data_IF_616946798898
#
_entry.id   IF_616946798898
#
_cell.length_a   1.000
_cell.length_b   1.000
_cell.length_c   1.000
_cell.angle_alpha   90.00
_cell.angle_beta   90.00
_cell.angle_gamma   90.00
#
_symmetry.space_group_name_H-M   'P 1'
#
loop_
_entity.id
_entity.type
_entity.pdbx_description
1 polymer ?
#
# COMPACT_ATOMS: atom_id res chain seq x y z
N UNK A 1 -24.93 -25.39 17.07
CA UNK A 1 -24.03 -24.92 18.03
C UNK A 1 -23.80 -23.26 18.28
N UNK A 2 -23.84 -22.23 18.99
CA UNK A 2 -23.28 -20.86 18.99
C UNK A 2 -22.05 -20.72 18.28
N UNK A 3 -22.42 -19.64 17.65
CA UNK A 3 -21.14 -19.26 16.40
C UNK A 3 -20.18 -18.14 17.44
N UNK A 4 -19.18 -17.81 17.23
CA UNK A 4 -17.82 -17.02 18.10
C UNK A 4 -18.70 -15.34 18.31
N UNK A 5 -19.44 -14.58 17.45
CA UNK A 5 -20.23 -13.70 17.54
C UNK A 5 -21.57 -13.41 18.14
N UNK A 6 -22.06 -14.64 18.33
CA UNK A 6 -22.77 -14.80 19.83
C UNK A 6 -22.45 -15.27 21.36
N UNK A 7 -20.61 -15.01 21.28
CA UNK A 7 -20.32 -15.45 22.17
C UNK A 7 -19.62 -13.99 22.67
N UNK A 8 -18.52 -13.34 21.65
CA UNK A 8 -18.18 -12.19 21.54
C UNK A 8 -18.22 -11.27 20.67
N UNK A 9 -19.03 -10.00 21.17
CA UNK A 9 -19.61 -9.29 20.59
C UNK A 9 -18.39 -8.17 19.97
N UNK A 10 -17.03 -7.95 19.85
CA UNK A 10 -16.15 -7.63 19.25
C UNK A 10 -15.89 -8.73 18.12
N UNK A 11 -16.77 -9.91 18.31
CA UNK A 11 -16.40 -11.04 17.15
C UNK A 11 -17.31 -10.52 15.80
N UNK A 12 -18.46 -10.20 16.10
CA UNK A 12 -19.68 -9.83 15.69
C UNK A 12 -19.46 -8.43 14.45
N UNK A 13 -19.58 -8.73 13.32
CA UNK A 13 -19.61 -8.05 12.16
C UNK A 13 -20.95 -7.28 11.83
N UNK A 14 -21.06 -6.16 11.80
CA UNK A 14 -22.77 -5.15 11.46
C UNK A 14 -22.65 -4.68 10.11
N UNK A 15 -23.47 -5.96 9.51
CA UNK A 15 -23.94 -5.64 8.31
C UNK A 15 -24.95 -4.83 7.50
N UNK A 16 -25.52 -3.49 8.48
CA UNK A 16 -26.54 -2.69 8.31
C UNK A 16 -26.14 -1.80 8.94
N UNK A 17 -25.63 -0.27 8.13
CA UNK A 17 -25.27 0.67 8.87
C UNK A 17 -26.95 1.15 9.24
N UNK A 18 -27.11 1.53 10.79
CA UNK A 18 -28.32 2.40 11.67
C UNK A 18 -27.92 3.93 11.80
N UNK A 19 -27.75 4.52 10.99
CA UNK A 19 -27.82 6.01 11.30
C UNK A 19 -28.97 6.91 10.65
N UNK A 20 -30.05 6.83 11.03
CA UNK A 20 -31.07 8.00 10.56
C UNK A 20 -31.07 9.23 10.02
N UNK A 21 -29.75 10.17 10.47
CA UNK A 21 -29.33 11.34 10.03
C UNK A 21 -28.14 11.00 8.97
N UNK A 22 -27.44 9.88 8.51
CA UNK A 22 -27.12 9.48 7.46
C UNK A 22 -26.97 10.32 5.90
N UNK A 23 -26.52 10.94 5.19
CA UNK A 23 -26.14 11.15 3.61
C UNK A 23 -24.90 10.35 3.30
N UNK A 24 -24.80 10.00 1.99
CA UNK A 24 -23.81 9.15 1.33
C UNK A 24 -23.45 10.56 -0.01
N UNK A 25 -22.39 10.43 0.17
CA UNK A 25 -21.46 10.78 -0.78
C UNK A 25 -20.78 10.23 -1.81
N UNK A 26 -20.21 10.09 -3.55
CA UNK A 26 -19.43 9.34 -3.49
C UNK A 26 -18.12 9.61 -3.25
N UNK A 27 -17.16 8.85 -3.41
CA UNK A 27 -15.72 9.33 -2.90
C UNK A 27 -15.09 10.04 -4.36
N UNK A 28 -15.37 9.81 -5.18
CA UNK A 28 -14.87 11.08 -6.61
C UNK A 28 -15.46 12.53 -6.63
N UNK A 29 -16.12 12.78 -5.45
CA UNK A 29 -16.86 13.94 -6.09
C UNK A 29 -15.70 14.94 -5.03
N UNK A 30 -15.98 16.05 -5.23
CA UNK A 30 -15.28 17.32 -4.40
C UNK A 30 -16.11 17.24 -2.95
N UNK A 31 -16.12 17.32 -1.59
CA UNK A 31 -14.66 17.89 -1.73
C UNK A 31 -13.57 16.76 -1.22
N UNK A 32 -13.89 15.43 -1.55
CA UNK A 32 -12.59 13.88 -1.20
C UNK A 32 -11.61 14.04 -1.89
N UNK A 33 -10.40 13.99 -1.29
CA UNK A 33 -8.82 13.80 -2.45
C UNK A 33 -8.90 12.01 -2.02
N UNK A 34 -8.96 11.48 -3.99
CA UNK A 34 -8.28 10.31 -3.71
C UNK A 34 -6.63 10.44 -4.37
N UNK A 35 -6.32 9.13 -3.41
CA UNK A 35 -4.81 9.35 -3.20
C UNK A 35 -4.03 7.95 -3.81
N UNK A 36 -3.32 7.84 -4.55
CA UNK A 36 -2.76 6.57 -4.93
C UNK A 36 -3.32 5.23 -5.98
N UNK A 37 -4.30 6.37 -6.84
CA UNK A 37 -4.94 5.92 -8.11
C UNK A 37 -4.80 6.41 -9.14
N UNK A 38 -4.92 6.33 -10.51
CA UNK A 38 -4.81 6.15 -11.47
C UNK A 38 -6.26 6.79 -12.26
N UNK A 39 -6.55 7.77 -12.24
CA UNK A 39 -7.12 8.62 -12.62
C UNK A 39 -9.02 8.38 -12.38
N UNK A 40 -8.86 8.65 -10.71
CA UNK A 40 -9.79 7.85 -10.09
C UNK A 40 -11.14 9.17 -10.34
N UNK A 41 -11.03 10.18 -11.10
CA UNK A 41 -11.91 10.87 -11.40
C UNK A 41 -12.79 10.57 -12.55
N UNK A 42 -12.64 9.59 -13.52
CA UNK A 42 -12.63 9.16 -15.14
C UNK A 42 -13.79 8.34 -15.12
N UNK A 43 -14.21 7.62 -13.78
CA UNK A 43 -15.65 7.05 -13.41
C UNK A 43 -14.46 5.33 -13.60
N UNK A 44 -15.65 4.44 -13.97
CA UNK A 44 -14.97 2.81 -14.03
C UNK A 44 -14.83 2.42 -12.98
N UNK A 45 -14.45 0.88 -13.17
CA UNK A 45 -13.33 0.57 -11.88
C UNK A 45 -12.43 1.43 -11.69
N UNK A 46 -11.90 1.13 -9.71
CA UNK A 46 -11.06 1.96 -9.21
C UNK A 46 -9.50 1.14 -9.70
N UNK A 47 -8.46 1.58 -10.01
CA UNK A 47 -7.18 1.02 -10.55
C UNK A 47 -5.95 1.55 -10.29
N UNK A 48 -4.39 1.06 -10.14
CA UNK A 48 -3.47 1.88 -9.50
C UNK A 48 -2.51 1.99 -11.09
N UNK A 49 -2.83 1.74 -12.06
CA UNK A 49 -2.38 2.49 -13.60
C UNK A 49 -3.20 1.86 -14.22
N UNK A 50 -2.62 2.73 -15.52
CA UNK A 50 -3.47 2.86 -16.86
C UNK A 50 -3.64 0.94 -17.39
N UNK A 51 -4.87 0.41 -17.99
CA UNK A 51 -5.10 -0.76 -18.21
C UNK A 51 -4.54 -0.74 -19.50
N UNK A 52 -4.13 -0.15 -20.38
CA UNK A 52 -3.06 -0.35 -21.68
C UNK A 52 -1.69 -0.67 -21.66
N UNK A 53 -1.08 0.02 -20.36
CA UNK A 53 0.34 -0.29 -20.15
C UNK A 53 -0.02 -0.98 -18.97
N UNK A 54 -0.28 -1.63 -18.62
CA UNK A 54 -0.69 -2.84 -17.69
C UNK A 54 -0.87 -3.83 -18.45
N UNK A 55 -2.06 -4.27 -19.79
CA UNK A 55 -1.30 -5.21 -20.39
C UNK A 55 -0.06 -5.36 -21.16
N UNK A 56 0.44 -4.25 -21.43
CA UNK A 56 1.79 -4.48 -22.16
C UNK A 56 2.85 -4.51 -21.07
N UNK A 57 2.70 -4.91 -19.87
CA UNK A 57 3.75 -5.26 -19.04
C UNK A 57 3.52 -6.50 -18.87
N UNK A 58 2.46 -7.34 -18.15
CA UNK A 58 2.05 -8.68 -18.55
C UNK A 58 0.05 -8.57 -17.84
N UNK A 59 -0.32 -9.99 -18.65
CA UNK A 59 -1.46 -10.50 -17.75
C UNK A 59 -1.63 -10.80 -16.58
N UNK A 60 -0.97 -11.04 -15.51
CA UNK A 60 -0.42 -10.89 -13.92
C UNK A 60 -0.30 -9.45 -13.71
N UNK A 61 -0.22 -8.19 -14.51
CA UNK A 61 -0.02 -7.15 -14.05
C UNK A 61 -1.59 -6.02 -14.00
N UNK A 62 -2.11 -6.79 -15.79
CA UNK A 62 -3.00 -5.90 -15.88
C UNK A 62 -4.50 -6.49 -15.22
N UNK A 63 -4.48 -8.08 -14.52
CA UNK A 63 -5.23 -8.44 -13.51
C UNK A 63 -4.93 -7.65 -12.09
N UNK A 64 -3.79 -7.70 -11.72
CA UNK A 64 -3.37 -7.25 -10.48
C UNK A 64 -3.61 -5.41 -10.09
N UNK A 65 -3.18 -4.98 -11.22
CA UNK A 65 -3.21 -3.48 -10.99
C UNK A 65 -4.96 -2.95 -11.03
N UNK A 66 -6.15 -3.59 -10.57
CA UNK A 66 -7.28 -3.76 -10.37
C UNK A 66 -7.47 -3.62 -8.86
N UNK A 67 -6.65 -4.59 -8.35
CA UNK A 67 -6.30 -4.61 -6.93
C UNK A 67 -5.90 -2.87 -6.09
N UNK A 68 -7.36 -2.33 -5.10
CA UNK A 68 -6.61 -1.22 -4.94
C UNK A 68 -5.87 -0.78 -3.85
N UNK A 69 -4.52 -1.62 -3.77
CA UNK A 69 -3.47 -1.47 -2.57
C UNK A 69 -2.83 -0.56 -2.67
N UNK A 70 -3.18 0.24 -1.49
CA UNK A 70 -2.77 1.91 -1.17
C UNK A 70 -3.41 2.40 -2.01
N UNK A 71 -4.34 2.71 -2.46
CA UNK A 71 -5.19 3.50 -2.87
C UNK A 71 -5.75 4.35 -1.48
N UNK A 72 -6.36 5.67 -1.43
CA UNK A 72 -6.34 6.39 -0.30
C UNK A 72 -7.62 7.05 0.01
N UNK A 73 -8.82 7.66 0.33
CA UNK A 73 -9.70 8.67 0.18
C UNK A 73 -9.37 9.58 1.47
N UNK A 74 -9.14 11.02 1.05
CA UNK A 74 -8.54 11.78 2.17
C UNK A 74 -9.70 12.86 2.38
N UNK A 75 -10.01 13.49 3.36
CA UNK A 75 -11.24 14.72 3.62
C UNK A 75 -11.22 15.35 5.56
N UNK A 76 -11.46 16.08 5.43
CA UNK A 76 -12.00 16.79 6.90
C UNK A 76 -13.24 16.63 7.03
N UNK A 77 -13.62 16.34 8.29
CA UNK A 77 -15.27 16.10 8.52
C UNK A 77 -15.39 16.83 10.14
N UNK A 78 -16.70 16.84 10.69
CA UNK A 78 -16.52 16.77 12.02
C UNK A 78 -17.97 16.24 12.31
N UNK A 79 -18.10 15.33 11.63
CA UNK A 79 -19.10 14.54 11.80
C UNK A 79 -18.64 12.87 12.60
N UNK A 80 -19.83 12.76 13.78
CA UNK A 80 -19.05 11.71 15.07
C UNK A 80 -19.43 10.55 14.35
N UNK A 81 -19.52 9.85 13.24
CA UNK A 81 -19.48 8.43 12.18
C UNK A 81 -18.66 9.08 11.03
N UNK A 82 -17.91 7.62 10.66
CA UNK A 82 -17.84 7.50 8.93
C UNK A 82 -18.40 6.50 8.92
N UNK A 83 -19.25 6.21 7.94
CA UNK A 83 -19.74 4.81 7.38
C UNK A 83 -18.80 4.83 5.69
N UNK A 84 -19.22 3.93 5.36
CA UNK A 84 -18.84 3.16 4.15
C UNK A 84 -19.94 2.83 3.47
N UNK A 85 -20.13 2.59 2.32
CA UNK A 85 -20.80 1.58 1.32
C UNK A 85 -19.77 1.91 0.14
N UNK A 86 -19.47 0.17 -0.38
CA UNK A 86 -18.64 -0.28 -0.97
C UNK A 86 -18.88 -1.05 -2.20
N UNK A 87 -18.68 -1.14 -3.61
CA UNK A 87 -19.27 -2.06 -4.59
C UNK A 87 -18.05 -3.35 -5.07
N UNK A 88 -17.52 -4.23 -5.53
CA UNK A 88 -16.74 -5.04 -5.60
C UNK A 88 -17.29 -6.12 -6.55
N UNK A 89 -16.67 -5.92 -7.62
CA UNK A 89 -17.64 -7.20 -8.72
C UNK A 89 -16.64 -8.19 -8.39
N UNK A 90 -15.60 -8.56 -7.70
CA UNK A 90 -14.63 -9.68 -7.06
C UNK A 90 -14.78 -9.83 -5.57
N UNK A 91 -14.68 -11.58 -5.11
CA UNK A 91 -14.40 -11.03 -3.57
C UNK A 91 -12.81 -12.35 -3.63
N UNK A 92 -12.02 -11.67 -3.49
CA UNK A 92 -10.82 -12.64 -3.73
C UNK A 92 -10.74 -13.17 -2.03
N UNK A 93 -9.85 -14.60 -2.04
CA UNK A 93 -9.71 -15.34 -1.34
C UNK A 93 -8.67 -15.60 -0.94
N UNK A 94 -7.66 -15.62 0.35
CA UNK A 94 -6.46 -16.06 0.62
C UNK A 94 -6.73 -16.80 2.27
N UNK A 95 -6.07 -17.93 2.65
CA UNK A 95 -6.10 -18.82 3.51
C UNK A 95 -5.20 -18.01 4.53
N UNK A 96 -3.87 -17.68 4.08
CA UNK A 96 -2.76 -17.06 4.95
C UNK A 96 -2.95 -15.24 5.15
N UNK A 97 -3.97 -15.12 4.31
CA UNK A 97 -3.60 -13.32 5.13
C UNK A 97 -5.44 -12.88 5.48
N UNK A 98 -5.47 -12.26 6.32
CA UNK A 98 -6.54 -11.61 7.31
C UNK A 98 -7.55 -10.74 6.37
N UNK A 99 -8.48 -11.49 6.23
CA UNK A 99 -9.85 -10.81 5.35
C UNK A 99 -10.11 -9.37 5.13
N UNK A 100 -9.76 -9.10 6.47
CA UNK A 100 -9.93 -7.25 7.00
C UNK A 100 -8.78 -6.78 6.01
N UNK A 101 -7.10 -7.03 5.33
CA UNK A 101 -6.25 -6.99 4.27
C UNK A 101 -6.88 -7.02 2.94
N UNK A 102 -7.07 -7.86 3.10
CA UNK A 102 -7.22 -8.56 1.59
C UNK A 102 -8.90 -7.95 0.84
N UNK A 103 -9.84 -7.36 1.92
CA UNK A 103 -11.33 -6.84 1.40
C UNK A 103 -11.56 -5.59 2.61
N UNK A 104 -11.05 -5.54 3.59
CA UNK A 104 -11.65 -4.16 4.65
C UNK A 104 -10.78 -2.56 4.05
N UNK A 105 -11.34 -2.31 4.86
CA UNK A 105 -11.21 -0.58 4.72
C UNK A 105 -10.31 -0.22 6.18
N UNK A 106 -9.23 0.57 6.24
CA UNK A 106 -8.43 0.86 7.36
C UNK A 106 -9.07 2.77 7.48
N UNK A 107 -9.37 3.16 8.60
CA UNK A 107 -9.67 4.45 8.93
C UNK A 107 -8.45 4.98 10.16
N UNK A 108 -8.25 5.75 9.53
CA UNK A 108 -6.87 6.52 10.33
C UNK A 108 -7.72 7.70 10.34
N UNK A 109 -7.41 9.01 11.22
CA UNK A 109 -7.79 10.20 11.65
C UNK A 109 -6.78 10.94 12.90
N UNK A 110 -6.90 11.99 12.13
CA UNK A 110 -5.94 13.56 12.79
C UNK A 110 -6.16 14.53 12.93
N UNK A 111 -6.00 14.60 14.96
CA UNK A 111 -6.48 16.08 15.09
C UNK A 111 -5.60 16.93 15.16
N UNK A 112 -4.26 16.57 16.05
CA UNK A 112 -3.02 17.18 16.28
C UNK A 112 -1.84 16.85 14.78
N UNK A 113 -0.38 16.73 15.38
CA UNK A 113 0.06 16.26 14.60
C UNK A 113 0.81 14.82 14.09
N UNK A 114 -0.54 13.89 14.58
CA UNK A 114 -0.03 12.53 13.88
C UNK A 114 -1.58 11.88 14.05
N UNK A 115 -1.56 10.76 13.04
CA UNK A 115 -2.62 9.97 12.82
C UNK A 115 -2.41 8.82 13.82
N UNK A 116 -3.87 8.81 14.25
CA UNK A 116 -4.60 7.49 15.19
C UNK A 116 -5.17 6.91 14.20
N UNK A 117 -5.35 5.20 14.53
CA UNK A 117 -6.19 4.31 13.90
C UNK A 117 -7.50 4.50 14.59
N UNK A 118 -8.82 4.64 13.96
CA UNK A 118 -9.81 4.60 14.18
C UNK A 118 -10.40 3.64 14.55
N UNK A 119 -10.27 2.63 13.74
CA UNK A 119 -10.88 1.03 13.46
C UNK A 119 -10.79 0.32 11.53
N UNK A 120 -11.57 -0.30 11.56
CA UNK A 120 -11.16 -1.24 10.66
C UNK A 120 -12.63 -1.47 10.13
N UNK A 121 -13.38 -0.94 9.08
CA UNK A 121 -14.72 -1.47 8.16
C UNK A 121 -14.20 -2.92 7.97
N UNK A 122 -15.03 -3.94 8.82
CA UNK A 122 -14.54 -5.50 8.33
C UNK A 122 -15.60 -5.79 7.55
N UNK A 123 -14.76 -6.69 6.11
CA UNK A 123 -16.22 -7.37 4.97
C UNK A 123 -17.00 -8.34 5.69
N UNK A 124 -18.08 -8.92 5.93
CA UNK A 124 -18.41 -10.19 6.06
C UNK A 124 -17.73 -11.43 5.13
N UNK A 125 -18.07 -12.69 5.73
CA UNK A 125 -17.19 -13.63 5.72
C UNK A 125 -18.22 -13.98 3.87
N UNK A 126 -19.54 -13.85 3.82
CA UNK A 126 -20.37 -14.24 2.64
C UNK A 126 -20.29 -13.02 2.08
N UNK A 127 -19.31 -11.99 2.16
CA UNK A 127 -19.66 -11.02 0.95
C UNK A 127 -19.33 -12.03 -0.51
N UNK A 128 -20.11 -11.28 -0.94
CA UNK A 128 -20.29 -11.33 -2.86
C UNK A 128 -20.29 -10.49 -3.80
N UNK A 129 -20.50 -9.20 -3.35
CA UNK A 129 -20.27 -7.81 -4.59
C UNK A 129 -20.35 -6.84 -3.79
N UNK A 130 -20.27 -6.68 -2.52
CA UNK A 130 -20.11 -5.34 -1.80
C UNK A 130 -20.81 -5.10 -0.45
N UNK A 131 -20.22 -3.73 0.60
CA UNK A 131 -20.62 -3.79 2.00
C UNK A 131 -21.48 -2.82 2.64
N UNK A 132 -21.77 -2.45 3.24
CA UNK A 132 -21.48 -1.26 4.10
C UNK A 132 -21.20 -1.51 5.31
N UNK A 133 -20.91 -0.67 6.22
CA UNK A 133 -20.25 -0.83 7.55
C UNK A 133 -19.89 0.76 7.79
N UNK A 134 -20.14 1.08 9.50
CA UNK A 134 -20.02 2.10 10.32
C UNK A 134 -18.84 2.34 11.10
N UNK A 135 -18.22 3.13 11.71
CA UNK A 135 -17.29 3.47 12.24
C UNK A 135 -17.47 5.05 13.36
N UNK A 136 -18.33 4.92 14.55
CA UNK A 136 -18.18 5.88 15.38
C UNK A 136 -16.78 6.91 15.63
N UNK A 137 -16.81 7.82 16.19
CA UNK A 137 -15.33 9.00 16.08
C UNK A 137 -15.50 8.99 17.70
N UNK A 138 -14.11 9.01 18.35
CA UNK A 138 -14.43 8.95 19.91
C UNK A 138 -14.43 9.90 20.14
N UNK A 139 -13.65 11.08 19.43
CA UNK A 139 -14.47 12.48 20.26
C UNK A 139 -14.70 13.55 19.21
N UNK A 140 -16.13 14.12 19.64
CA UNK A 140 -16.55 15.19 18.68
C UNK A 140 -15.22 16.36 18.31
N UNK A 141 -16.18 17.41 16.95
CA UNK A 141 -14.47 18.41 16.44
C UNK A 141 -14.54 17.41 14.91
N UNK A 142 -13.68 18.63 14.27
CA UNK A 142 -12.95 18.60 13.31
C UNK A 142 -11.78 17.66 13.27
N UNK A 143 -12.08 16.21 12.19
CA UNK A 143 -10.79 15.07 12.01
C UNK A 143 -10.34 15.45 10.81
N UNK A 144 -9.40 14.91 10.39
CA UNK A 144 -8.44 15.00 9.22
C UNK A 144 -8.14 13.56 8.91
N UNK A 145 -9.30 13.06 7.85
CA UNK A 145 -9.81 11.58 7.64
C UNK A 145 -8.62 10.90 6.70
N UNK A 146 -7.75 9.63 6.85
CA UNK A 146 -7.52 8.58 5.79
C UNK A 146 -8.20 7.36 5.90
N UNK A 147 -8.53 6.95 4.64
CA UNK A 147 -9.58 5.89 4.69
C UNK A 147 -8.43 5.34 3.47
N UNK A 148 -8.32 3.92 4.16
CA UNK A 148 -7.14 2.95 3.34
C UNK A 148 -7.94 1.85 2.55
N UNK A 149 -7.66 1.42 1.18
CA UNK A 149 -8.41 0.81 0.47
C UNK A 149 -8.11 -0.71 0.52
N UNK A 150 -9.09 -1.88 0.42
CA UNK A 150 -8.64 -3.08 0.12
C UNK A 150 -6.87 -3.55 -0.45
N UNK A 151 -6.33 -4.26 -0.19
CA UNK A 151 -5.03 -4.71 -0.26
C UNK A 151 -4.62 -5.87 -1.64
N UNK A 152 -5.61 -6.39 -1.90
CA UNK A 152 -5.68 -7.67 -2.52
C UNK A 152 -7.10 -7.92 -3.46
N UNK A 153 -7.92 -6.83 -3.26
CA UNK A 153 -8.88 -6.91 -4.42
C UNK A 153 -9.55 -5.41 -4.75
N UNK A 154 -10.22 -5.34 -5.63
CA UNK A 154 -10.63 -3.94 -6.46
C UNK A 154 -11.69 -3.57 -5.49
N UNK A 155 -11.93 -2.39 -6.40
CA UNK A 155 -13.14 -1.50 -5.74
C UNK A 155 -13.91 -0.71 -6.81
N UNK A 156 -15.00 -0.85 -7.08
CA UNK A 156 -16.15 -0.35 -8.43
C UNK A 156 -16.23 0.96 -7.93
N UNK A 157 -17.09 0.94 -7.11
CA UNK A 157 -17.11 2.30 -6.42
C UNK A 157 -17.03 2.29 -4.81
N UNK A 158 -17.20 3.44 -4.01
CA UNK A 158 -17.12 3.55 -2.67
C UNK A 158 -18.22 4.73 -2.55
N UNK A 159 -19.02 5.35 -1.93
CA UNK A 159 -19.26 5.91 -0.91
C UNK A 159 -19.05 6.19 0.48
N UNK A 160 -19.03 7.59 0.57
CA UNK A 160 -18.58 7.52 2.25
C UNK A 160 -20.15 8.79 3.08
N UNK A 161 -20.50 7.91 3.91
CA UNK A 161 -21.69 8.10 4.72
C UNK A 161 -20.87 8.93 6.21
N UNK A 162 -21.76 10.71 6.55
CA UNK A 162 -21.45 11.39 7.22
C UNK A 162 -22.67 11.84 7.32
N UNK A 163 -22.55 12.41 8.76
CA UNK A 163 -23.76 12.61 9.71
C UNK A 163 -24.67 14.33 8.96
N UNK A 164 -25.97 14.54 8.92
CA UNK A 164 -26.33 15.40 7.62
C UNK A 164 -26.08 16.70 8.59
N UNK A 165 -25.85 18.19 8.04
CA UNK A 165 -25.52 19.10 8.19
C UNK A 165 -23.91 19.35 9.07
N UNK A 166 -23.48 18.27 9.02
CA UNK A 166 -21.45 17.95 9.14
C UNK A 166 -21.14 18.53 8.06
N UNK A 167 -19.73 19.32 8.28
CA UNK A 167 -18.91 20.04 7.23
C UNK A 167 -18.20 18.93 7.09
N UNK A 168 -17.90 18.94 5.81
CA UNK A 168 -17.08 18.53 5.13
C UNK A 168 -16.16 19.33 4.24
N UNK A 169 -14.73 19.42 4.08
CA UNK A 169 -13.79 19.87 3.59
C UNK A 169 -12.79 19.06 3.19
N UNK A 170 -11.71 19.20 1.97
CA UNK A 170 -10.41 18.89 1.72
C UNK A 170 -9.11 19.07 2.83
N UNK A 171 -8.88 17.62 2.85
CA UNK A 171 -7.79 16.90 3.78
C UNK A 171 -6.23 18.41 3.77
N UNK A 172 -6.11 18.54 4.84
CA UNK A 172 -4.46 18.80 5.23
C UNK A 172 -3.89 18.15 4.02
N UNK A 173 -2.51 19.15 3.14
CA UNK A 173 -1.74 18.96 2.13
C UNK A 173 -0.69 18.01 3.20
N UNK A 174 0.02 16.72 2.59
CA UNK A 174 0.45 16.08 2.94
C UNK A 174 2.61 17.28 2.77
N UNK A 175 3.34 16.81 3.81
CA UNK A 175 4.41 17.43 4.17
C UNK A 175 5.47 17.23 2.92
N UNK A 176 4.94 16.07 1.76
CA UNK A 176 5.66 15.88 0.74
C UNK A 176 4.55 16.13 -0.86
N UNK A 177 5.03 17.02 -1.65
CA UNK A 177 4.18 17.71 -2.33
C UNK A 177 4.38 16.26 -3.85
N UNK A 178 4.85 15.54 -3.73
CA UNK A 178 5.26 14.40 -4.38
C UNK A 178 4.59 12.79 -3.86
N UNK A 179 3.96 11.99 -5.16
CA UNK A 179 4.34 10.86 -3.95
C UNK A 179 5.71 10.46 -4.09
N UNK A 180 5.69 9.17 -3.21
CA UNK A 180 7.22 7.92 -2.91
C UNK A 180 6.43 6.58 -3.68
N UNK A 181 7.02 6.07 -5.11
CA UNK A 181 6.55 5.34 -5.60
C UNK A 181 7.15 4.01 -5.27
N UNK A 182 6.58 3.40 -5.10
CA UNK A 182 6.93 1.91 -4.57
C UNK A 182 7.04 0.54 -5.28
N UNK A 183 7.57 0.47 -6.39
CA UNK A 183 7.26 -1.13 -7.37
C UNK A 183 8.15 -2.23 -6.92
N UNK A 184 7.12 -3.55 -6.42
CA UNK A 184 7.81 -5.24 -5.77
C UNK A 184 6.47 -5.92 -5.56
N UNK A 185 7.01 -7.09 -5.04
CA UNK A 185 5.85 -8.08 -4.46
C UNK A 185 5.09 -8.26 -4.52
N UNK A 186 4.75 -9.21 -3.79
CA UNK A 186 3.18 -9.24 -2.79
C UNK A 186 3.53 -8.79 -1.99
N UNK A 187 5.18 -9.02 -1.10
CA UNK A 187 4.96 -7.86 -0.21
C UNK A 187 4.37 -6.05 -0.07
N UNK A 188 5.32 -6.06 -1.20
CA UNK A 188 4.87 -4.55 -1.71
C UNK A 188 3.28 -4.52 -2.14
N UNK A 189 2.62 -5.22 -2.66
CA UNK A 189 1.26 -4.86 -2.08
C UNK A 189 0.63 -5.31 -1.20
N UNK A 190 1.52 -5.79 -0.18
CA UNK A 190 0.84 -5.75 1.02
C UNK A 190 0.58 -7.08 2.27
N UNK A 191 0.67 -8.09 1.06
CA UNK A 191 0.68 -9.36 1.71
C UNK A 191 2.12 -9.79 2.48
N UNK A 192 1.78 -9.67 3.73
CA UNK A 192 0.36 -10.30 4.51
C UNK A 192 -0.67 -9.46 5.70
N UNK A 193 -0.25 -8.07 5.43
CA UNK A 193 -0.93 -7.33 6.84
C UNK A 193 -2.52 -7.31 6.73
N UNK A 194 -2.64 -7.59 8.39
CA UNK A 194 -3.46 -8.09 8.74
C UNK A 194 -4.93 -6.61 8.29
N UNK A 195 -5.07 -5.93 8.08
CA UNK A 195 -5.67 -4.50 7.63
C UNK A 195 -4.86 -3.42 6.35
N UNK A 196 -5.32 -2.69 5.86
CA UNK A 196 -4.67 -1.78 4.84
C UNK A 196 -3.48 -0.71 5.11
N UNK A 197 -3.59 -0.49 6.47
CA UNK A 197 -2.68 0.80 6.89
C UNK A 197 -1.67 -0.24 7.06
N UNK A 198 -1.64 -1.51 7.45
CA UNK A 198 -0.04 -1.90 8.26
C UNK A 198 0.71 -2.19 6.98
N UNK A 199 0.07 -2.53 5.50
CA UNK A 199 0.76 -2.35 4.90
C UNK A 199 2.57 -1.56 5.12
N UNK A 200 3.40 -2.00 4.94
CA UNK A 200 4.88 -1.30 4.81
C UNK A 200 5.06 0.57 4.36
N UNK A 201 4.46 0.19 3.17
CA UNK A 201 4.17 1.41 2.35
C UNK A 201 3.17 2.46 3.04
N UNK A 202 2.23 2.01 3.94
CA UNK A 202 1.28 2.96 4.41
C UNK A 202 1.82 3.19 5.84
N UNK A 203 2.67 2.26 6.02
CA UNK A 203 3.59 2.76 7.75
C UNK A 203 4.36 3.75 7.40
N UNK A 204 5.54 3.76 6.23
CA UNK A 204 6.50 4.18 5.80
C UNK A 204 6.09 5.88 5.39
N UNK A 205 4.80 5.87 4.72
CA UNK A 205 4.12 6.99 4.26
C UNK A 205 3.99 8.05 5.32
N UNK A 206 3.32 7.65 6.82
CA UNK A 206 2.35 7.68 7.82
C UNK A 206 4.00 8.50 8.53
N UNK A 207 4.93 8.21 8.30
CA UNK A 207 6.25 8.13 9.15
C UNK A 207 7.00 9.77 8.45
N UNK A 208 6.58 9.58 6.93
CA UNK A 208 7.04 10.84 6.31
C UNK A 208 6.29 11.76 6.21
N UNK A 209 4.82 11.71 6.57
CA UNK A 209 3.52 12.47 6.24
C UNK A 209 3.11 12.71 4.29
N UNK A 210 3.17 11.77 3.77
CA UNK A 210 3.66 11.69 2.24
C UNK A 210 2.36 10.99 1.72
N UNK A 211 1.86 11.75 0.46
CA UNK A 211 1.61 10.28 -0.88
C UNK A 211 2.46 9.62 -1.33
N UNK A 212 1.75 8.33 -2.32
CA UNK A 212 2.78 7.32 -2.49
C UNK A 212 1.98 6.26 -3.66
N UNK A 213 2.46 6.14 -4.49
CA UNK A 213 1.89 5.32 -5.69
C UNK A 213 2.28 3.36 -5.22
N UNK A 214 1.69 2.43 -5.03
CA UNK A 214 2.06 1.25 -4.71
C UNK A 214 1.66 0.30 -6.10
N UNK A 215 2.75 -0.45 -6.58
CA UNK A 215 2.45 -0.33 -7.90
C UNK A 215 3.65 -2.21 -7.27
N UNK A 216 3.21 -2.79 -6.17
CA UNK A 216 3.15 -3.89 -5.96
C UNK A 216 2.58 -5.33 -6.76
N UNK A 217 2.68 -5.88 -7.17
CA UNK A 217 2.27 -6.93 -7.97
C UNK A 217 3.02 -8.36 -7.90
N UNK A 218 1.88 -9.09 -7.03
CA UNK A 218 1.82 -10.90 -6.37
C UNK A 218 2.41 -11.31 -7.70
N UNK A 219 3.54 -11.90 -6.79
CA UNK A 219 4.57 -12.77 -8.24
C UNK A 219 4.76 -12.21 -9.75
N UNK A 220 4.67 -11.31 -9.71
CA UNK A 220 4.23 -10.38 -11.24
C UNK A 220 4.71 -9.14 -11.53
N UNK A 221 5.90 -8.39 -11.05
CA UNK A 221 6.90 -7.52 -10.86
C UNK A 221 8.20 -8.26 -10.93
N UNK A 222 8.67 -8.21 -12.37
CA UNK A 222 9.78 -8.85 -12.43
C UNK A 222 10.86 -8.05 -12.89
N UNK A 223 11.10 -7.02 -13.11
CA UNK A 223 11.77 -5.85 -13.80
C UNK A 223 11.19 -5.68 -15.05
N UNK A 224 10.49 -5.62 -15.30
CA UNK A 224 10.13 -5.64 -16.84
C UNK A 224 10.08 -4.13 -17.36
N UNK A 225 10.52 -4.16 -19.12
CA UNK A 225 10.94 -2.90 -19.30
C UNK A 225 9.49 -1.99 -19.26
N UNK A 226 8.55 -2.13 -19.76
CA UNK A 226 7.61 -1.30 -20.33
C UNK A 226 7.02 -0.83 -18.88
N UNK A 227 7.20 -1.30 -17.78
CA UNK A 227 7.36 -1.10 -16.08
C UNK A 227 7.98 -0.11 -15.69
N UNK A 228 9.64 -0.28 -15.98
CA UNK A 228 10.65 0.59 -16.06
C UNK A 228 9.81 2.42 -16.71
N UNK A 229 9.89 1.99 -18.09
CA UNK A 229 9.39 3.54 -18.92
C UNK A 229 8.38 3.63 -18.03
N UNK A 230 6.65 3.38 -17.89
CA UNK A 230 5.49 3.55 -17.24
C UNK A 230 6.16 4.42 -15.86
N UNK A 231 7.24 3.88 -14.89
CA UNK A 231 7.20 4.94 -14.06
C UNK A 231 8.48 5.74 -14.06
N UNK A 232 9.40 5.74 -14.90
CA UNK A 232 9.92 6.84 -15.32
C UNK A 232 9.32 8.44 -16.15
N UNK A 233 8.23 7.84 -16.51
CA UNK A 233 7.06 8.93 -16.87
C UNK A 233 6.15 9.42 -15.81
N UNK A 234 6.54 8.93 -14.27
CA UNK A 234 5.52 9.45 -12.80
C UNK A 234 6.09 10.55 -12.52
N UNK A 235 5.61 11.81 -11.85
CA UNK A 235 5.97 12.95 -11.46
C UNK A 235 5.83 12.34 -9.86
N UNK A 236 6.98 12.02 -9.33
CA UNK A 236 7.67 10.66 -8.30
C UNK A 236 8.89 12.36 -7.09
N UNK A 237 8.65 12.22 -5.48
CA UNK A 237 9.30 12.48 -4.80
C UNK A 237 10.50 11.76 -4.44
N UNK A 238 10.03 10.50 -3.99
CA UNK A 238 11.00 9.35 -4.52
C UNK A 238 10.47 8.26 -4.99
N UNK A 239 11.75 7.60 -5.42
CA UNK A 239 11.16 6.05 -6.05
C UNK A 239 11.58 4.67 -5.42
N UNK A 240 11.17 3.24 -4.70
CA UNK A 240 11.64 2.16 -3.86
C UNK A 240 11.42 1.13 -5.32
N UNK A 241 12.85 0.80 -5.24
CA UNK A 241 12.81 -0.38 -6.11
C UNK A 241 13.07 -2.20 -5.26
N UNK A 242 11.96 -2.70 -5.21
CA UNK A 242 12.14 -3.71 -4.37
C UNK A 242 11.37 -4.98 -4.62
N UNK A 243 11.26 -5.48 -6.19
CA UNK A 243 10.87 -6.22 -6.54
C UNK A 243 11.72 -7.46 -6.23
N UNK A 244 13.15 -8.09 -5.44
CA UNK A 244 13.62 -8.61 -5.47
C UNK A 244 12.91 -10.39 -5.56
N UNK A 245 12.08 -10.83 -4.68
CA UNK A 245 11.07 -11.53 -4.31
C UNK A 245 10.28 -12.22 -5.63
N UNK A 246 10.26 -11.91 -6.54
CA UNK A 246 9.54 -12.09 -7.83
C UNK A 246 10.56 -12.60 -8.89
N UNK A 247 11.44 -12.26 -8.69
CA UNK A 247 12.75 -12.26 -9.78
C UNK A 247 13.16 -13.84 -10.06
N UNK A 248 12.60 -14.30 -10.96
CA UNK A 248 12.88 -16.43 -11.14
C UNK A 248 13.98 -16.53 -11.17
N UNK A 249 15.21 -16.28 -10.22
CA UNK A 249 16.68 -16.42 -10.71
C UNK A 249 17.70 -15.33 -10.53
N UNK A 250 18.52 -15.24 -9.69
CA UNK A 250 19.73 -14.82 -10.26
C UNK A 250 20.22 -13.61 -10.82
N UNK A 251 20.55 -14.81 -11.98
CA UNK A 251 20.92 -14.09 -13.43
C UNK A 251 19.40 -13.13 -14.27
N UNK A 252 18.33 -13.42 -13.55
CA UNK A 252 17.50 -12.55 -14.29
C UNK A 252 17.34 -11.22 -13.45
N UNK A 253 17.38 -11.29 -12.17
CA UNK A 253 17.79 -10.16 -11.49
C UNK A 253 19.07 -9.59 -11.80
N UNK A 254 20.36 -9.78 -12.34
CA UNK A 254 21.21 -9.23 -12.63
C UNK A 254 21.33 -8.98 -14.00
N UNK A 255 20.09 -9.57 -14.68
CA UNK A 255 19.74 -8.56 -16.23
C UNK A 255 19.02 -7.69 -16.07
N UNK A 256 18.45 -7.94 -15.16
CA UNK A 256 17.13 -6.96 -15.59
C UNK A 256 17.21 -5.57 -14.48
N UNK A 257 17.58 -5.91 -13.15
CA UNK A 257 17.91 -4.56 -11.74
C UNK A 257 18.79 -3.04 -12.22
N UNK A 258 19.51 -3.43 -12.78
CA UNK A 258 20.73 -2.62 -13.21
C UNK A 258 19.78 -1.32 -14.07
N UNK A 259 19.61 -2.33 -15.28
CA UNK A 259 18.92 -1.42 -16.80
C UNK A 259 17.72 -1.19 -16.07
N UNK A 260 16.77 -1.47 -14.97
CA UNK A 260 15.74 -0.64 -14.57
C UNK A 260 15.95 0.59 -14.01
N UNK A 261 17.24 0.21 -12.74
CA UNK A 261 16.95 1.55 -12.60
C UNK A 261 17.99 2.47 -13.68
N UNK A 262 18.62 2.10 -14.44
CA UNK A 262 19.21 3.36 -15.39
C UNK A 262 18.24 4.28 -16.45
N UNK A 263 16.81 3.33 -16.23
CA UNK A 263 15.72 3.63 -17.02
C UNK A 263 15.05 5.14 -16.20
N UNK A 264 14.76 4.92 -14.58
CA UNK A 264 14.15 5.65 -14.20
C UNK A 264 15.49 6.84 -13.98
N UNK A 265 16.25 6.82 -13.44
CA UNK A 265 16.89 7.49 -13.00
C UNK A 265 17.90 8.24 -14.60
N UNK A 266 17.63 7.76 -15.51
CA UNK A 266 17.87 8.75 -16.86
C UNK A 266 16.73 9.55 -17.61
N UNK A 267 15.57 9.00 -17.34
CA UNK A 267 14.37 10.12 -16.92
C UNK A 267 14.34 11.38 -15.88
N UNK A 268 15.30 10.85 -14.44
CA UNK A 268 14.29 11.57 -13.84
C UNK A 268 16.11 11.49 -12.52
N UNK A 269 17.25 12.59 -13.43
CA UNK A 269 18.41 12.89 -12.58
C UNK A 269 18.47 12.68 -11.22
N UNK A 270 18.13 13.70 -10.47
CA UNK A 270 17.95 14.22 -8.92
C UNK A 270 17.25 13.53 -8.03
N UNK A 271 16.18 12.34 -8.76
CA UNK A 271 15.41 12.06 -8.19
C UNK A 271 15.82 10.90 -6.88
N UNK A 272 15.34 10.78 -5.76
CA UNK A 272 16.21 9.80 -4.63
C UNK A 272 15.08 8.54 -4.76
N UNK A 273 16.37 7.76 -5.00
CA UNK A 273 16.35 6.38 -5.38
C UNK A 273 16.82 4.98 -3.85
N UNK A 274 15.83 4.68 -3.46
CA UNK A 274 16.24 3.40 -2.44
C UNK A 274 16.46 2.26 -3.23
N UNK A 275 17.23 1.31 -3.28
CA UNK A 275 17.05 0.17 -3.57
C UNK A 275 16.91 -0.62 -2.61
N UNK A 276 16.32 -2.04 -2.41
CA UNK A 276 16.00 -2.82 -1.48
C UNK A 276 16.57 -4.37 -2.00
N UNK A 277 17.24 -4.73 -0.93
CA UNK A 277 17.25 -6.52 -1.36
C UNK A 277 16.26 -7.00 -0.50
N UNK A 278 15.33 -8.32 -0.76
CA UNK A 278 14.27 -9.09 0.19
C UNK A 278 14.88 -9.76 1.27
N UNK A 279 14.33 -9.40 2.06
CA UNK A 279 14.00 -9.71 3.65
C UNK A 279 14.90 -11.33 3.70
N UNK A 280 15.88 -11.41 4.45
CA UNK A 280 16.38 -12.70 5.24
C UNK A 280 15.33 -13.76 5.93
N UNK A 281 14.56 -14.27 5.03
CA UNK A 281 13.47 -15.17 5.63
C UNK A 281 13.68 -16.89 5.97
N UNK A 282 14.63 -17.17 4.63
CA UNK A 282 14.66 -18.33 4.66
C UNK A 282 16.24 -18.88 4.80
N UNK A 283 16.42 -19.65 6.28
CA UNK A 283 18.03 -20.25 6.21
C UNK A 283 18.58 -21.18 5.74
N UNK A 284 17.45 -22.43 4.94
CA UNK A 284 18.26 -22.79 4.06
C UNK A 284 18.39 -22.74 2.63
N UNK A 285 18.55 -21.39 2.38
CA UNK A 285 19.06 -20.76 1.06
C UNK A 285 19.65 -19.77 1.03
N UNK A 286 20.76 -19.34 2.01
CA UNK A 286 21.31 -18.36 2.12
C UNK A 286 22.66 -17.95 0.89
N UNK A 287 22.88 -18.86 0.16
CA UNK A 287 23.84 -18.54 -1.11
C UNK A 287 22.81 -17.82 -2.37
N UNK A 288 22.18 -18.59 -2.82
CA UNK A 288 20.82 -17.47 -3.26
C UNK A 288 20.72 -15.99 -2.79
N UNK A 289 19.81 -16.16 -1.36
CA UNK A 289 20.12 -15.01 -0.74
C UNK A 289 20.94 -13.51 -0.73
N UNK A 290 22.30 -14.37 -0.47
CA UNK A 290 23.26 -13.66 -0.73
C UNK A 290 23.73 -12.97 -1.97
N UNK A 291 23.94 -14.00 -2.84
CA UNK A 291 24.31 -13.53 -4.34
C UNK A 291 22.92 -12.44 -4.90
N UNK A 292 22.06 -12.59 -4.51
CA UNK A 292 20.53 -11.47 -4.58
C UNK A 292 21.16 -10.47 -4.45
N UNK A 293 21.21 -10.59 -3.26
CA UNK A 293 21.42 -8.98 -2.41
C UNK A 293 22.72 -8.08 -2.56
N UNK A 294 23.70 -9.44 -3.03
CA UNK A 294 24.91 -8.56 -3.87
C UNK A 294 24.52 -7.97 -5.31
N UNK A 295 23.85 -8.52 -6.02
CA UNK A 295 23.41 -7.83 -7.27
C UNK A 295 22.72 -6.57 -7.11
N UNK A 296 21.91 -6.70 -6.11
CA UNK A 296 21.04 -4.96 -5.99
C UNK A 296 22.16 -4.20 -5.09
N UNK A 297 23.21 -4.69 -4.44
CA UNK A 297 24.36 -3.79 -4.02
C UNK A 297 25.27 -3.45 -4.80
N UNK A 298 25.62 -4.15 -5.77
CA UNK A 298 26.47 -3.78 -7.37
C UNK A 298 26.05 -2.76 -8.09
N UNK A 299 24.40 -2.61 -8.32
CA UNK A 299 23.59 -1.29 -8.85
C UNK A 299 24.15 -0.64 -7.95
N UNK A 300 23.72 -0.44 -6.97
CA UNK A 300 24.36 0.65 -5.56
C UNK A 300 25.72 1.45 -6.05
N UNK A 301 26.52 0.57 -5.87
CA UNK A 301 28.23 0.56 -5.61
C UNK A 301 28.34 1.19 -7.46
N UNK A 302 27.62 0.82 -8.40
CA UNK A 302 27.63 1.67 -9.75
C UNK A 302 27.06 2.41 -10.28
N UNK A 303 25.95 2.89 -9.34
CA UNK A 303 25.84 4.18 -9.23
C UNK A 303 26.17 5.17 -8.70
N UNK A 304 27.03 4.88 -7.11
CA UNK A 304 27.93 5.66 -7.15
C UNK A 304 28.91 6.03 -7.75
N UNK A 305 29.80 4.94 -7.88
CA UNK A 305 31.00 5.04 -8.94
C UNK A 305 30.68 5.83 -9.83
N UNK A 306 29.74 6.09 -10.73
CA UNK A 306 28.94 7.11 -11.78
C UNK A 306 28.91 8.10 -11.58
N UNK A 307 28.72 8.41 -9.60
CA UNK A 307 28.82 9.77 -9.26
C UNK A 307 27.29 10.53 -8.70
N UNK A 308 26.29 8.89 -8.73
CA UNK A 308 25.36 9.63 -8.12
C UNK A 308 24.74 9.36 -6.68
N UNK A 309 24.27 10.61 -6.13
CA UNK A 309 24.25 10.97 -5.12
C UNK A 309 22.99 10.82 -4.17
N UNK A 310 21.68 10.92 -5.26
CA UNK A 310 20.50 10.89 -4.48
C UNK A 310 19.77 9.22 -4.76
N UNK A 311 20.99 8.26 -4.20
CA UNK A 311 20.35 6.78 -4.01
C UNK A 311 21.09 6.13 -2.70
N UNK A 312 20.11 5.02 -2.15
CA UNK A 312 20.71 4.40 -0.94
C UNK A 312 20.54 2.99 -1.21
N UNK A 313 21.32 2.23 -1.23
CA UNK A 313 21.01 0.75 -0.46
C UNK A 313 20.22 0.54 0.90
N UNK A 314 19.53 0.10 1.10
CA UNK A 314 18.35 -0.86 1.91
C UNK A 314 18.81 -2.62 2.27
N UNK A 315 19.79 -2.58 3.04
CA UNK A 315 20.43 -4.22 3.01
C UNK A 315 18.51 -5.29 3.40
N UNK A 316 18.13 -5.90 2.87
CA UNK A 316 17.38 -6.29 3.53
C UNK A 316 17.63 -7.72 4.27
N UNK A 317 18.97 -8.07 4.83
CA UNK A 317 18.97 -8.54 6.22
C UNK A 317 18.62 -8.25 7.18
N UNK A 318 18.59 -6.60 7.20
CA UNK A 318 18.66 -5.79 8.09
C UNK A 318 17.15 -5.72 8.38
N UNK A 319 16.02 -6.13 7.50
CA UNK A 319 14.82 -5.66 7.75
C UNK A 319 14.36 -5.97 8.44
N UNK A 320 14.18 -7.64 9.14
CA UNK A 320 13.76 -7.95 10.42
C UNK A 320 14.74 -8.08 11.58
N UNK A 321 15.65 -7.41 11.47
CA UNK A 321 17.19 -7.42 12.67
C UNK A 321 16.03 -7.39 14.02
N UNK A 322 17.00 -7.46 15.05
CA UNK A 322 16.32 -7.65 16.60
C UNK A 322 15.67 -8.56 16.94
N UNK A 323 15.61 -8.72 18.15
CA UNK A 323 14.36 -10.11 19.00
C UNK A 323 13.30 -10.60 17.95
N UNK A 324 12.78 -11.52 18.15
CA UNK A 324 11.26 -11.62 17.14
C UNK A 324 11.59 -11.73 16.31
N UNK A 325 13.11 -11.59 15.35
CA UNK A 325 13.27 -12.16 13.79
C UNK A 325 12.15 -13.00 13.15
N UNK A 326 11.79 -14.11 13.75
CA UNK A 326 11.54 -15.42 13.55
C UNK A 326 10.09 -15.31 13.38
N UNK A 327 9.36 -14.76 14.13
CA UNK A 327 8.02 -14.40 14.14
C UNK A 327 7.80 -13.26 13.20
N UNK A 328 8.27 -12.95 12.39
CA UNK A 328 7.81 -11.69 11.31
C UNK A 328 7.10 -12.14 9.93
N UNK A 329 7.48 -13.33 9.80
CA UNK A 329 6.57 -13.39 8.85
C UNK A 329 5.33 -14.63 9.09
N UNK A 330 4.25 -14.88 8.10
CA UNK A 330 2.81 -15.66 8.17
C UNK A 330 3.20 -16.97 7.83
N UNK A 331 4.29 -16.91 6.77
CA UNK A 331 4.42 -18.65 6.22
C UNK A 331 6.25 -18.33 5.67
N UNK A 332 6.94 -18.13 5.83
CA UNK A 332 8.58 -18.12 5.86
C UNK A 332 8.92 -17.23 4.36
N UNK A 333 7.98 -16.71 4.23
CA UNK A 333 8.16 -15.52 2.99
C UNK A 333 6.99 -14.02 3.53
N UNK A 334 5.86 -14.43 3.47
CA UNK A 334 4.97 -12.78 3.51
C UNK A 334 5.49 -12.35 5.13
N UNK A 335 5.80 -10.98 5.15
CA UNK A 335 5.52 -10.25 6.41
C UNK A 335 4.30 -10.08 6.85
N UNK A 336 4.00 -10.59 8.61
CA UNK A 336 3.00 -10.48 8.67
C UNK A 336 3.06 -8.26 9.74
N UNK A 337 1.98 -8.35 10.85
CA UNK A 337 2.43 -6.69 10.87
C UNK A 337 3.34 -6.76 11.60
N UNK A 338 4.40 -7.47 12.01
CA UNK A 338 5.77 -7.13 12.89
C UNK A 338 6.75 -6.46 11.79
N UNK A 339 6.72 -7.60 10.61
CA UNK A 339 7.44 -7.37 9.82
C UNK A 339 7.49 -6.66 8.93
N UNK A 340 6.10 -5.73 8.53
CA UNK A 340 5.56 -4.54 8.08
C UNK A 340 5.82 -3.41 9.04
N UNK A 341 5.71 -3.81 10.15
CA UNK A 341 6.41 -2.37 10.94
C UNK A 341 7.79 -2.02 10.56
N UNK A 342 8.63 -3.63 11.11
CA UNK A 342 9.93 -3.09 10.89
C UNK A 342 10.68 -2.75 9.46
N UNK A 343 9.88 -2.93 7.97
CA UNK A 343 10.04 -2.75 6.67
C UNK A 343 9.89 -1.16 6.59
N UNK A 344 8.56 -0.93 7.23
CA UNK A 344 7.85 0.55 6.84
C UNK A 344 8.88 1.33 8.07
N UNK A 345 9.38 1.41 9.23
CA UNK A 345 10.29 2.01 9.68
C UNK A 345 11.77 2.11 9.32
N UNK A 346 12.15 1.18 8.77
CA UNK A 346 13.25 0.90 8.15
C UNK A 346 13.77 1.75 6.79
N UNK A 347 12.73 1.14 5.91
CA UNK A 347 12.15 2.72 4.96
C UNK A 347 11.87 4.00 4.78
N UNK A 348 11.11 4.17 6.09
CA UNK A 348 11.25 5.44 6.08
C UNK A 348 12.20 6.49 6.82
N UNK A 349 13.16 5.69 7.71
CA UNK A 349 14.23 6.20 8.12
C UNK A 349 15.24 6.30 6.83
N UNK A 350 15.71 5.43 6.07
CA UNK A 350 16.22 5.88 5.09
C UNK A 350 15.85 6.70 3.56
N UNK A 351 14.66 6.63 3.77
CA UNK A 351 13.88 7.60 2.53
C UNK A 351 14.35 9.43 3.37
N UNK A 352 13.94 9.39 4.77
CA UNK A 352 14.31 10.59 5.25
C UNK A 352 15.86 11.18 5.36
N UNK A 353 16.71 10.21 5.03
CA UNK A 353 18.42 10.49 4.61
C UNK A 353 18.45 10.84 3.46
N UNK A 354 17.47 10.28 2.30
CA UNK A 354 17.78 10.85 0.93
C UNK A 354 16.75 11.91 0.88
N UNK A 355 15.32 12.84 0.76
CA UNK A 355 14.41 13.68 0.78
C UNK A 355 15.17 14.70 0.74
N UNK A 356 14.78 15.82 0.30
CA UNK A 356 15.43 17.13 1.04
C UNK A 356 15.19 17.91 2.08
#
# INVERSE_FOLDING_TARGET
MKTIDQLDRNMAVANRVQAPDLIWHEAREAPFCLHGLHAPEAGGPFRRMPEDVAQQVSEGVALLARNTSGARARFRTNSPYVAIHAEMASVCRMDHMAFTGILGFDLYGRKVAKDVYLGTFRPPLDLHGGYESIIALPEGGEWDITLYFPLYNGVDRLWIGLQAGCSIAPPRAYELPQPIVFYGSSITQGGCASRPGNSFAAIAARMLDCDFINLGFSGNARGEVRMAEYIAELSMGAFVLDYDHNAPTVEHLRATHEPFFQMVRAANPDLPILLVSRPDVNQQNRADAAERRAVIEDTYRHALAAGDRHIAFLDGFLLFDGPMRDSCTVDGCHPNDLGMMRMGTKMAGALMALLP
#
